data_IF_061197538655
#
_entry.id   IF_061197538655
#
_cell.length_a   1.000
_cell.length_b   1.000
_cell.length_c   1.000
_cell.angle_alpha   90.00
_cell.angle_beta   90.00
_cell.angle_gamma   90.00
#
_symmetry.space_group_name_H-M   'P 1'
#
loop_
_entity.id
_entity.type
_entity.pdbx_description
1 polymer ?
#
# COMPACT_ATOMS: atom_id res chain seq x y z
N UNK A 1 -39.86 14.80 13.41
CA UNK A 1 -38.51 14.55 12.85
C UNK A 1 -37.41 14.37 13.80
N UNK A 2 -36.45 13.02 13.43
CA UNK A 2 -36.20 12.38 14.31
C UNK A 2 -34.48 13.71 14.16
N UNK A 3 -33.93 14.12 15.71
CA UNK A 3 -32.94 14.60 15.51
C UNK A 3 -32.08 13.81 14.50
N UNK A 4 -31.16 14.46 13.94
CA UNK A 4 -29.39 13.64 13.22
C UNK A 4 -28.52 13.54 14.86
N UNK A 5 -28.01 12.59 15.53
CA UNK A 5 -27.28 12.15 16.74
C UNK A 5 -25.53 13.28 16.04
N UNK A 6 -25.83 14.43 16.73
CA UNK A 6 -24.62 15.14 16.65
C UNK A 6 -23.72 14.87 17.57
N UNK A 7 -23.24 13.84 17.32
CA UNK A 7 -21.65 13.80 18.73
C UNK A 7 -20.68 14.82 18.06
N UNK A 8 -21.11 16.12 19.03
CA UNK A 8 -19.86 16.85 19.09
C UNK A 8 -18.62 16.27 18.94
N UNK A 9 -17.51 16.75 17.75
CA UNK A 9 -16.18 16.35 17.83
C UNK A 9 -15.72 15.49 18.91
N UNK A 10 -14.93 14.70 19.12
CA UNK A 10 -13.97 14.51 20.20
C UNK A 10 -13.01 15.82 20.74
N UNK A 11 -13.15 15.93 21.33
CA UNK A 11 -12.07 17.42 22.01
C UNK A 11 -11.01 16.59 21.56
N UNK A 12 -10.11 17.75 20.50
CA UNK A 12 -8.87 17.49 20.32
C UNK A 12 -8.26 17.17 21.33
N UNK A 13 -7.60 16.29 22.57
CA UNK A 13 -6.83 15.88 23.33
C UNK A 13 -5.43 15.91 22.31
N UNK A 14 -4.66 16.39 22.70
CA UNK A 14 -3.38 16.50 22.45
C UNK A 14 -3.00 15.01 22.14
N UNK A 15 -3.20 14.68 20.40
CA UNK A 15 -2.39 13.63 20.25
C UNK A 15 -0.79 13.05 20.17
N UNK A 16 -0.52 12.40 20.93
CA UNK A 16 0.86 12.15 21.32
C UNK A 16 1.51 11.55 19.91
N UNK A 17 2.80 12.36 19.60
CA UNK A 17 3.63 12.69 18.48
C UNK A 17 3.88 11.39 17.73
N UNK A 18 3.46 11.35 16.56
CA UNK A 18 3.20 10.55 15.58
C UNK A 18 4.23 9.48 15.10
N UNK A 19 5.68 9.76 15.76
CA UNK A 19 6.44 8.78 15.49
C UNK A 19 6.43 7.28 15.77
N UNK A 20 5.54 7.13 16.54
CA UNK A 20 5.20 5.58 16.93
C UNK A 20 3.73 4.90 16.12
N UNK A 21 3.22 5.48 15.47
CA UNK A 21 2.13 5.20 14.69
C UNK A 21 1.67 4.49 13.38
N UNK A 22 2.49 4.39 12.46
CA UNK A 22 2.73 3.34 11.57
C UNK A 22 2.10 2.00 11.72
N UNK A 23 1.02 1.63 12.80
CA UNK A 23 0.46 0.49 13.18
C UNK A 23 -0.53 -0.30 11.67
N UNK A 24 -0.57 -1.14 10.83
CA UNK A 24 -1.29 -1.87 10.58
C UNK A 24 -2.00 -2.55 10.80
N UNK A 25 -3.10 -2.60 11.38
CA UNK A 25 -3.95 -3.80 12.11
C UNK A 25 -4.94 -4.64 11.17
N UNK A 26 -4.64 -5.44 10.85
CA UNK A 26 -5.21 -6.38 9.88
C UNK A 26 -6.57 -7.31 10.60
N UNK A 27 -7.50 -7.49 10.22
CA UNK A 27 -8.80 -7.74 10.87
C UNK A 27 -9.85 -8.67 9.50
N UNK A 28 -9.89 -9.79 9.56
CA UNK A 28 -10.77 -11.00 9.14
C UNK A 28 -11.68 -11.77 10.42
N UNK A 29 -12.87 -12.15 9.58
CA UNK A 29 -13.94 -13.19 10.44
C UNK A 29 -14.34 -12.63 11.45
N UNK A 30 -14.45 -10.96 11.84
CA UNK A 30 -14.96 -10.93 12.89
C UNK A 30 -15.52 -9.35 12.72
N UNK A 31 -16.34 -9.42 13.81
CA UNK A 31 -17.57 -8.00 13.98
C UNK A 31 -16.36 -6.66 14.46
N UNK A 32 -16.62 -5.88 14.20
CA UNK A 32 -15.86 -4.27 14.93
C UNK A 32 -17.08 -3.80 14.78
N UNK A 33 -16.91 -3.33 16.31
CA UNK A 33 -17.95 -2.55 17.01
C UNK A 33 -16.75 -1.14 17.67
N UNK A 34 -17.47 -0.55 18.27
CA UNK A 34 -17.44 0.43 19.51
C UNK A 34 -17.29 0.50 20.65
N UNK A 35 -16.47 0.30 21.70
CA UNK A 35 -16.98 0.68 23.25
C UNK A 35 -16.03 1.71 23.76
N UNK A 36 -16.47 3.32 23.98
CA UNK A 36 -16.20 4.11 24.28
C UNK A 36 -15.26 4.73 22.91
N UNK A 37 -13.52 4.89 23.61
CA UNK A 37 -13.03 5.07 22.46
C UNK A 37 -11.99 4.16 22.34
N UNK A 38 -12.54 3.02 21.94
CA UNK A 38 -11.75 1.85 21.57
C UNK A 38 -12.79 0.81 20.61
N UNK A 39 -12.13 0.26 19.72
CA UNK A 39 -12.98 -0.72 18.89
C UNK A 39 -12.63 -2.19 19.66
N UNK A 40 -13.86 -2.85 19.81
CA UNK A 40 -14.02 -3.93 20.49
C UNK A 40 -14.23 -4.75 18.80
N UNK A 41 -13.20 -5.64 18.82
CA UNK A 41 -13.22 -7.09 17.35
C UNK A 41 -13.59 -8.07 17.82
N UNK A 42 -14.31 -8.51 17.68
CA UNK A 42 -15.04 -9.77 18.09
C UNK A 42 -14.74 -11.06 17.41
N UNK A 43 -14.15 -11.95 17.31
CA UNK A 43 -13.73 -13.14 16.53
C UNK A 43 -14.19 -14.74 17.37
N UNK A 44 -13.95 -15.72 16.61
CA UNK A 44 -13.88 -16.93 17.69
C UNK A 44 -12.74 -17.24 18.91
N UNK A 45 -12.02 -15.93 18.85
CA UNK A 45 -11.10 -16.21 20.24
C UNK A 45 -11.89 -15.57 21.14
N UNK A 46 -12.78 -14.43 21.09
CA UNK A 46 -12.91 -13.89 22.40
C UNK A 46 -13.35 -11.67 21.57
N UNK A 47 -13.09 -11.21 22.57
CA UNK A 47 -13.07 -9.68 22.17
C UNK A 47 -11.51 -8.99 22.83
N UNK A 48 -11.34 -8.32 21.46
CA UNK A 48 -10.23 -7.38 21.67
C UNK A 48 -10.81 -5.86 21.74
N UNK A 49 -10.07 -5.43 22.88
CA UNK A 49 -10.17 -4.04 22.82
C UNK A 49 -8.60 -3.53 22.08
N UNK A 50 -9.19 -2.23 20.80
CA UNK A 50 -8.17 -1.71 20.02
C UNK A 50 -8.33 -0.29 20.06
N UNK A 51 -7.43 0.70 21.11
CA UNK A 51 -7.40 2.04 21.13
C UNK A 51 -7.49 2.72 19.11
N UNK A 52 -8.72 3.52 19.11
CA UNK A 52 -8.22 3.62 17.79
C UNK A 52 -7.57 4.71 17.15
N UNK A 53 -6.73 5.85 18.26
CA UNK A 53 -5.73 6.39 18.15
C UNK A 53 -4.49 6.00 18.00
N UNK A 54 -3.99 4.57 18.20
CA UNK A 54 -3.21 4.46 17.86
C UNK A 54 -3.01 3.70 16.17
N UNK A 55 -3.99 3.57 15.92
CA UNK A 55 -3.77 2.71 14.51
C UNK A 55 -3.89 3.99 13.31
N UNK A 56 -3.22 3.40 12.19
CA UNK A 56 -3.08 4.70 11.14
C UNK A 56 -4.02 3.78 9.86
N UNK A 57 -3.67 2.33 9.79
CA UNK A 57 -4.24 1.28 8.73
C UNK A 57 -5.00 0.37 9.62
N UNK A 58 -6.32 0.23 8.80
CA UNK A 58 -6.88 -0.94 9.36
C UNK A 58 -7.40 -1.58 7.61
N UNK A 59 -6.93 -2.66 7.63
CA UNK A 59 -7.45 -3.87 6.69
C UNK A 59 -8.04 -4.47 7.05
N UNK A 60 -9.23 -4.78 6.23
CA UNK A 60 -10.66 -5.61 6.99
C UNK A 60 -10.37 -6.52 5.87
N UNK A 61 -10.20 -7.40 5.84
CA UNK A 61 -10.24 -9.08 5.30
C UNK A 61 -11.82 -9.76 5.44
N UNK A 62 -12.04 -10.88 4.41
CA UNK A 62 -13.16 -11.95 4.54
C UNK A 62 -14.06 -12.14 5.73
N UNK A 63 -15.11 -11.55 5.78
CA UNK A 63 -15.82 -12.01 6.89
C UNK A 63 -16.43 -11.16 7.67
N UNK A 64 -15.19 -9.70 7.92
CA UNK A 64 -15.55 -8.98 8.38
C UNK A 64 -16.88 -7.96 8.56
N UNK A 65 -17.13 -7.73 9.55
CA UNK A 65 -18.80 -7.22 9.77
C UNK A 65 -18.39 -5.81 10.70
N UNK A 66 -18.51 -4.33 10.53
CA UNK A 66 -17.77 -3.34 10.56
C UNK A 66 -19.48 -2.52 10.94
N UNK A 67 -19.23 -2.06 12.30
CA UNK A 67 -20.62 -1.35 12.80
C UNK A 67 -20.71 0.59 12.35
N UNK A 68 -21.52 1.22 11.89
CA UNK A 68 -21.78 2.56 12.23
C UNK A 68 -20.68 3.69 13.01
N UNK A 69 -20.96 2.79 14.13
CA UNK A 69 -20.01 3.23 15.14
C UNK A 69 -18.88 3.17 15.76
N UNK A 70 -18.69 1.99 14.62
CA UNK A 70 -17.09 1.15 14.40
C UNK A 70 -16.09 2.88 13.41
N UNK A 71 -16.87 2.49 12.39
CA UNK A 71 -16.31 3.84 10.83
C UNK A 71 -16.50 4.83 11.34
N UNK A 72 -17.24 5.92 12.39
CA UNK A 72 -17.42 6.69 12.81
C UNK A 72 -15.87 7.00 13.79
N UNK A 73 -15.84 6.26 14.64
CA UNK A 73 -14.72 6.15 15.18
C UNK A 73 -13.04 6.38 14.91
N UNK A 74 -13.52 5.40 13.68
CA UNK A 74 -11.93 5.45 12.84
C UNK A 74 -12.10 6.54 12.30
N UNK A 75 -12.78 7.24 12.11
CA UNK A 75 -12.92 8.36 10.83
C UNK A 75 -12.30 9.18 11.94
N UNK A 76 -13.41 9.38 13.45
CA UNK A 76 -12.90 10.92 13.75
C UNK A 76 -11.26 10.58 14.16
N UNK A 77 -11.22 9.36 14.50
CA UNK A 77 -9.43 9.07 14.81
C UNK A 77 -8.25 9.71 14.06
N UNK A 78 -8.73 9.82 12.96
CA UNK A 78 -7.90 9.96 11.13
C UNK A 78 -7.26 8.55 10.86
N UNK A 79 -7.91 7.57 10.88
CA UNK A 79 -7.31 5.88 10.88
C UNK A 79 -7.54 5.52 9.14
N UNK A 80 -6.87 5.08 8.38
CA UNK A 80 -7.64 4.44 7.08
C UNK A 80 -8.46 3.79 7.13
N UNK A 81 -8.93 3.46 6.32
CA UNK A 81 -9.65 1.95 6.19
C UNK A 81 -9.59 1.27 4.73
N UNK A 82 -8.97 -0.04 4.99
CA UNK A 82 -9.16 -0.35 3.36
C UNK A 82 -9.57 -2.04 3.10
N UNK A 83 -10.50 -2.30 2.93
CA UNK A 83 -11.17 -3.39 2.27
C UNK A 83 -10.06 -3.99 1.33
N UNK A 84 -9.52 -5.66 1.91
CA UNK A 84 -8.84 -6.04 1.30
C UNK A 84 -9.09 -7.39 1.08
N UNK A 85 -8.21 -8.66 0.26
CA UNK A 85 -8.98 -10.02 0.22
C UNK A 85 -7.82 -10.53 1.70
N UNK A 86 -7.94 -12.09 1.61
CA UNK A 86 -7.06 -12.37 2.63
C UNK A 86 -5.67 -12.16 3.15
N UNK A 87 -5.64 -11.52 4.07
CA UNK A 87 -3.86 -11.02 4.14
C UNK A 87 -3.38 -9.72 3.51
N UNK A 88 -4.48 -9.39 2.93
CA UNK A 88 -3.97 -8.13 2.00
C UNK A 88 -3.58 -8.44 0.46
N UNK A 89 -3.76 -9.72 0.23
CA UNK A 89 -3.49 -10.46 -0.96
C UNK A 89 -4.33 -9.50 -2.30
N UNK A 90 -5.51 -9.21 -1.94
CA UNK A 90 -6.33 -8.22 -2.97
C UNK A 90 -6.70 -6.91 -2.30
N UNK A 91 -7.00 -5.71 -3.32
CA UNK A 91 -7.49 -4.64 -3.27
C UNK A 91 -8.71 -4.60 -3.38
N UNK A 92 -10.15 -3.66 -2.59
CA UNK A 92 -11.36 -3.67 -3.15
C UNK A 92 -11.77 -2.25 -3.12
N UNK A 93 -11.51 -1.78 -2.33
CA UNK A 93 -11.35 -0.12 -1.46
C UNK A 93 -11.32 0.48 -0.26
N UNK A 94 -11.17 1.64 -0.55
CA UNK A 94 -10.80 2.08 0.63
C UNK A 94 -11.95 3.45 1.09
N UNK A 95 -11.37 3.85 2.67
CA UNK A 95 -12.37 4.82 2.84
C UNK A 95 -10.98 6.21 2.34
N UNK A 96 -10.88 7.28 3.12
CA UNK A 96 -10.13 8.64 3.61
C UNK A 96 -8.47 7.95 4.30
N UNK A 97 -7.59 9.11 3.53
CA UNK A 97 -6.03 9.07 3.87
C UNK A 97 -6.22 9.36 5.52
N UNK A 98 -4.83 8.72 5.84
CA UNK A 98 -4.62 8.82 7.65
C UNK A 98 -4.55 10.31 8.10
N UNK A 99 -4.68 10.79 9.28
CA UNK A 99 -4.49 12.12 9.98
C UNK A 99 -5.45 12.92 9.33
N UNK A 100 -6.36 12.82 8.23
CA UNK A 100 -7.38 13.35 7.33
C UNK A 100 -6.30 14.44 6.66
N UNK A 101 -5.10 14.16 6.19
CA UNK A 101 -4.02 14.94 5.57
C UNK A 101 -4.10 14.56 3.72
N UNK A 102 -3.85 15.92 3.29
CA UNK A 102 -3.58 15.63 1.70
C UNK A 102 -2.22 15.41 1.41
N UNK A 103 -1.49 15.91 2.12
CA UNK A 103 -0.06 15.93 1.95
C UNK A 103 1.03 15.00 1.38
N UNK A 104 0.57 13.43 1.32
CA UNK A 104 1.13 12.74 0.74
C UNK A 104 0.70 12.75 -0.41
N UNK A 105 -0.46 13.42 -1.54
CA UNK A 105 -1.37 13.42 -2.38
C UNK A 105 -0.62 14.57 -3.03
N UNK A 106 -0.16 15.40 -2.38
CA UNK A 106 0.22 16.87 -2.55
C UNK A 106 1.82 16.78 -3.18
N UNK A 107 2.62 15.54 -2.10
CA UNK A 107 4.00 15.68 -2.23
C UNK A 107 3.96 14.40 -3.84
N UNK A 108 3.22 13.71 -4.00
CA UNK A 108 3.22 12.96 -5.06
C UNK A 108 2.78 13.62 -6.27
N UNK A 109 2.04 14.39 -6.05
CA UNK A 109 1.31 15.18 -7.71
C UNK A 109 2.65 16.40 -7.76
N UNK A 110 2.83 16.81 -7.10
CA UNK A 110 4.18 17.87 -7.54
C UNK A 110 5.51 16.93 -8.00
N UNK A 111 5.97 16.15 -7.34
CA UNK A 111 7.10 15.12 -7.71
C UNK A 111 7.02 14.15 -9.07
N UNK A 112 5.45 13.90 -9.35
CA UNK A 112 4.99 13.58 -10.77
C UNK A 112 4.73 14.25 -11.87
N UNK A 113 4.15 15.33 -11.29
CA UNK A 113 4.07 16.28 -12.80
C UNK A 113 5.53 17.21 -13.07
N UNK A 114 6.52 17.31 -12.26
CA UNK A 114 7.60 17.69 -12.57
C UNK A 114 8.62 16.31 -13.06
N UNK A 115 9.23 16.77 -14.40
CA UNK A 115 9.73 15.78 -15.25
C UNK A 115 11.10 15.27 -14.85
N UNK A 116 11.96 16.73 -14.37
CA UNK A 116 13.09 16.31 -13.25
C UNK A 116 12.87 15.46 -11.95
N UNK A 117 11.89 16.04 -11.34
CA UNK A 117 12.06 14.70 -9.75
C UNK A 117 11.39 13.30 -10.57
N UNK A 118 10.75 13.29 -10.86
CA UNK A 118 9.80 11.96 -11.66
C UNK A 118 10.95 11.11 -12.37
N UNK A 119 11.65 11.78 -12.95
CA UNK A 119 12.71 10.87 -13.57
C UNK A 119 14.31 10.71 -12.34
N UNK A 120 14.39 11.18 -11.08
CA UNK A 120 15.15 11.13 -10.16
C UNK A 120 14.69 9.98 -9.41
N UNK A 121 13.30 9.93 -8.85
CA UNK A 121 12.73 9.09 -8.65
C UNK A 121 12.62 7.96 -9.20
N UNK A 122 12.49 7.77 -10.40
CA UNK A 122 12.39 6.56 -11.46
C UNK A 122 13.28 6.01 -11.41
N UNK A 123 15.14 6.81 -11.46
CA UNK A 123 16.41 5.94 -11.03
C UNK A 123 16.37 5.39 -9.99
N UNK A 124 16.02 5.72 -8.84
CA UNK A 124 16.17 5.69 -7.64
C UNK A 124 15.17 4.19 -7.43
N UNK A 125 14.14 4.18 -7.67
CA UNK A 125 13.30 2.88 -8.39
C UNK A 125 14.17 1.53 -9.04
N UNK A 126 15.09 1.90 -10.19
CA UNK A 126 15.80 1.06 -10.67
C UNK A 126 17.23 0.85 -9.88
N UNK A 127 17.67 1.62 -8.97
CA UNK A 127 18.87 1.34 -8.29
C UNK A 127 18.42 0.35 -7.07
N UNK A 128 16.97 -0.01 -6.20
CA UNK A 128 16.54 -0.64 -5.68
C UNK A 128 16.71 -2.01 -6.47
N UNK A 129 16.22 -1.98 -7.62
CA UNK A 129 15.94 -3.38 -8.22
C UNK A 129 17.09 -3.97 -8.76
N UNK A 130 18.45 -2.92 -8.69
CA UNK A 130 19.75 -3.41 -9.22
C UNK A 130 20.65 -3.03 -8.35
N UNK A 131 20.65 -3.79 -7.12
CA UNK A 131 21.74 -3.70 -6.06
C UNK A 131 22.84 -4.08 -6.79
N UNK A 132 24.04 -3.34 -5.54
CA UNK A 132 25.44 -3.59 -6.42
C UNK A 132 25.64 -3.13 -8.09
N UNK A 133 24.75 -2.85 -8.56
CA UNK A 133 25.25 -2.46 -10.39
C UNK A 133 25.07 -0.80 -10.70
N UNK A 134 26.59 -0.20 -10.95
CA UNK A 134 26.57 1.11 -11.18
C UNK A 134 25.40 1.21 -12.62
N UNK A 135 24.78 2.06 -12.14
CA UNK A 135 23.51 2.34 -13.34
C UNK A 135 23.55 3.93 -13.46
N UNK A 136 24.02 4.77 -12.32
CA UNK A 136 23.86 6.03 -13.20
C UNK A 136 24.41 7.16 -14.34
N UNK A 137 25.01 5.95 -15.37
CA UNK A 137 24.90 6.98 -16.27
C UNK A 137 24.52 6.03 -17.42
N UNK A 138 23.62 4.92 -17.15
CA UNK A 138 22.58 4.32 -18.28
C UNK A 138 21.21 4.85 -18.18
N UNK A 139 20.60 5.95 -19.73
CA UNK A 139 19.06 6.50 -20.06
C UNK A 139 17.99 5.22 -19.54
N UNK A 140 17.17 5.55 -19.24
CA UNK A 140 15.84 5.11 -18.53
C UNK A 140 15.29 4.04 -19.52
N UNK A 141 15.74 4.15 -21.42
CA UNK A 141 15.44 3.09 -22.16
C UNK A 141 16.35 1.79 -21.99
N UNK A 142 17.86 1.82 -21.64
CA UNK A 142 18.46 1.23 -21.57
C UNK A 142 18.11 0.25 -20.06
N UNK A 143 17.42 0.70 -19.01
CA UNK A 143 17.07 0.53 -18.34
C UNK A 143 16.18 -0.59 -17.83
N UNK A 144 15.20 -0.32 -18.63
CA UNK A 144 13.85 -1.05 -19.56
C UNK A 144 14.64 -2.22 -19.84
N UNK A 145 15.25 -1.70 -20.67
CA UNK A 145 15.82 -2.93 -21.88
C UNK A 145 16.60 -4.01 -20.74
N UNK A 146 17.54 -3.65 -19.64
CA UNK A 146 18.30 -5.03 -18.93
C UNK A 146 16.87 -5.43 -17.81
N UNK A 147 15.88 -4.65 -17.55
CA UNK A 147 14.94 -5.09 -16.91
C UNK A 147 14.56 -6.86 -17.05
N UNK A 148 14.31 -7.15 -18.61
CA UNK A 148 14.39 -8.39 -19.22
C UNK A 148 15.03 -9.14 -18.69
N UNK A 149 16.09 -9.08 -18.96
CA UNK A 149 17.18 -9.92 -18.65
C UNK A 149 17.52 -10.23 -17.35
N UNK A 150 17.61 -9.08 -16.23
CA UNK A 150 17.25 -9.26 -15.42
C UNK A 150 15.93 -10.49 -14.33
N UNK A 151 15.25 -10.23 -15.34
CA UNK A 151 13.90 -11.14 -14.95
C UNK A 151 14.26 -12.60 -15.80
N UNK A 152 14.80 -12.79 -16.46
CA UNK A 152 15.24 -13.95 -17.17
C UNK A 152 15.91 -14.21 -16.33
N UNK A 153 17.46 -13.99 -15.85
CA UNK A 153 18.30 -14.57 -14.83
C UNK A 153 17.64 -14.76 -13.67
N UNK A 154 16.55 -14.13 -12.96
CA UNK A 154 16.05 -14.64 -11.95
C UNK A 154 14.94 -15.89 -11.80
N UNK A 155 14.38 -15.79 -12.75
CA UNK A 155 13.60 -16.81 -13.02
C UNK A 155 14.28 -18.39 -13.18
N UNK A 156 15.37 -18.41 -13.83
CA UNK A 156 16.25 -19.56 -14.37
C UNK A 156 16.89 -19.73 -12.80
N UNK A 157 17.52 -18.87 -11.99
CA UNK A 157 17.73 -19.22 -10.52
C UNK A 157 16.86 -19.76 -9.87
N UNK A 158 15.76 -19.51 -9.73
CA UNK A 158 14.34 -20.01 -9.38
C UNK A 158 14.04 -21.19 -9.48
N UNK A 159 14.21 -21.14 -10.80
CA UNK A 159 14.00 -23.06 -11.50
C UNK A 159 15.07 -23.95 -10.87
N UNK A 160 16.45 -23.82 -11.17
CA UNK A 160 17.60 -24.14 -10.72
C UNK A 160 17.15 -24.87 -9.48
N UNK A 161 17.20 -23.61 -8.07
CA UNK A 161 16.84 -23.60 -6.81
C UNK A 161 15.66 -24.50 -6.75
N UNK A 162 14.52 -24.45 -7.02
CA UNK A 162 13.32 -25.24 -6.51
C UNK A 162 13.42 -26.57 -7.67
N UNK A 163 13.94 -26.96 -8.72
CA UNK A 163 14.03 -27.67 -9.57
C UNK A 163 12.46 -27.52 -10.57
N UNK A 164 11.54 -26.64 -10.55
CA UNK A 164 10.47 -26.44 -11.53
C UNK A 164 11.15 -26.04 -12.47
N UNK A 165 10.57 -26.97 -13.98
CA UNK A 165 11.09 -26.40 -15.39
C UNK A 165 10.04 -25.21 -15.59
N UNK A 166 11.13 -24.35 -16.29
CA UNK A 166 10.96 -23.25 -16.87
C UNK A 166 11.12 -22.88 -18.30
N UNK A 167 10.68 -22.54 -18.84
CA UNK A 167 10.72 -21.98 -20.29
C UNK A 167 10.61 -20.58 -20.85
N UNK A 168 9.23 -20.05 -20.39
CA UNK A 168 9.55 -18.29 -20.80
C UNK A 168 8.24 -17.74 -20.11
N UNK A 169 8.05 -16.70 -19.94
CA UNK A 169 6.95 -15.99 -19.14
C UNK A 169 6.14 -15.95 -20.35
N UNK A 170 4.56 -16.61 -20.32
CA UNK A 170 3.85 -16.74 -21.18
C UNK A 170 2.08 -16.32 -20.34
N UNK A 171 1.81 -15.56 -21.01
CA UNK A 171 0.76 -14.63 -20.22
C UNK A 171 -0.26 -14.35 -21.02
N UNK A 172 -1.63 -14.80 -20.92
CA UNK A 172 -2.70 -14.72 -22.17
C UNK A 172 -3.37 -13.23 -20.46
N UNK A 173 -4.16 -12.45 -21.22
CA UNK A 173 -4.36 -11.44 -20.43
C UNK A 173 -6.16 -11.64 -20.65
N UNK A 174 -6.78 -12.93 -21.79
CA UNK A 174 -7.90 -13.18 -21.84
C UNK A 174 -8.14 -14.74 -21.02
N UNK A 175 -7.15 -15.46 -21.12
CA UNK A 175 -7.32 -16.67 -20.48
C UNK A 175 -6.13 -17.11 -19.39
N UNK A 176 -6.65 -16.23 -18.37
CA UNK A 176 -5.54 -16.58 -17.22
C UNK A 176 -5.58 -17.95 -16.41
N UNK A 177 -6.16 -19.24 -17.12
CA UNK A 177 -6.32 -20.68 -16.99
C UNK A 177 -4.91 -21.44 -18.14
N UNK A 178 -4.47 -20.76 -19.11
CA UNK A 178 -4.21 -21.30 -20.68
C UNK A 178 -2.89 -21.39 -20.08
N UNK A 179 -2.36 -21.15 -18.90
CA UNK A 179 -0.99 -21.07 -18.54
C UNK A 179 -0.39 -22.50 -17.99
N UNK A 180 0.60 -22.81 -18.17
CA UNK A 180 1.70 -24.01 -17.49
C UNK A 180 1.56 -23.79 -15.91
N UNK A 181 1.66 -24.84 -14.96
CA UNK A 181 1.10 -24.24 -13.55
C UNK A 181 2.04 -23.28 -12.84
N UNK A 182 3.31 -23.22 -13.34
CA UNK A 182 4.53 -22.06 -13.11
C UNK A 182 4.11 -20.52 -13.61
N UNK A 183 3.35 -20.40 -14.57
CA UNK A 183 2.75 -19.19 -15.25
C UNK A 183 1.35 -18.82 -14.28
N UNK A 184 0.83 -19.75 -14.02
CA UNK A 184 -0.68 -19.42 -13.58
C UNK A 184 0.28 -18.79 -11.78
N UNK A 185 1.03 -19.36 -11.45
CA UNK A 185 1.70 -19.14 -10.05
C UNK A 185 2.09 -18.09 -9.98
N UNK A 186 3.11 -17.41 -11.16
CA UNK A 186 3.71 -16.72 -11.35
C UNK A 186 2.61 -15.11 -11.29
N UNK A 187 1.53 -15.36 -12.34
CA UNK A 187 0.06 -14.14 -12.19
C UNK A 187 -0.45 -13.98 -11.08
N UNK A 188 -0.54 -15.36 -10.38
CA UNK A 188 -1.46 -15.06 -9.09
C UNK A 188 -0.87 -14.82 -7.97
N UNK A 189 0.76 -14.66 -7.98
CA UNK A 189 1.92 -14.45 -6.89
C UNK A 189 1.86 -12.68 -7.68
N UNK A 190 1.95 -12.40 -8.47
CA UNK A 190 2.39 -10.83 -9.08
C UNK A 190 1.14 -9.77 -8.37
N UNK A 191 -0.48 -10.46 -9.04
CA UNK A 191 -1.50 -10.30 -7.98
C UNK A 191 -1.42 -9.70 -6.86
N UNK A 192 -1.19 -10.84 -6.21
CA UNK A 192 -1.43 -10.81 -4.49
C UNK A 192 -0.02 -9.71 -4.14
N UNK A 193 0.95 -9.55 -4.85
CA UNK A 193 1.59 -8.40 -4.27
C UNK A 193 0.92 -7.14 -4.98
N UNK A 194 0.34 -7.00 -5.90
CA UNK A 194 0.05 -5.90 -6.18
C UNK A 194 -1.27 -5.41 -5.30
N UNK A 195 -2.18 -6.21 -4.91
CA UNK A 195 -2.92 -6.03 -3.78
C UNK A 195 -2.58 -5.81 -2.35
N UNK A 196 -1.60 -6.06 -1.78
CA UNK A 196 -0.64 -5.36 -0.83
C UNK A 196 -0.01 -3.97 -0.80
N UNK A 197 0.61 -4.10 -1.89
CA UNK A 197 1.29 -2.32 -2.90
C UNK A 197 0.24 -1.81 -2.61
N UNK A 198 -0.96 -1.75 -3.36
CA UNK A 198 -1.91 -1.13 -3.45
C UNK A 198 -2.91 -0.79 -2.25
N UNK A 199 -2.69 -1.34 -0.74
CA UNK A 199 -3.38 -1.91 -0.01
C UNK A 199 -2.22 -0.50 1.22
N UNK A 200 -1.24 -0.62 0.82
CA UNK A 200 -0.04 0.69 1.36
C UNK A 200 -0.35 2.02 0.92
N UNK A 201 -0.50 1.51 -0.69
CA UNK A 201 -0.42 3.15 -1.28
C UNK A 201 -1.46 3.84 -1.00
N UNK A 202 -2.45 3.57 -0.88
CA UNK A 202 -4.10 4.24 -0.18
C UNK A 202 -4.34 4.70 0.70
N UNK A 203 -3.80 3.31 1.74
CA UNK A 203 -3.52 3.42 3.11
C UNK A 203 -2.55 4.46 3.58
N UNK A 204 -1.62 5.17 2.96
CA UNK A 204 -0.82 6.60 3.37
C UNK A 204 -1.25 7.54 2.79
N UNK A 205 -2.27 7.57 1.62
CA UNK A 205 -2.91 8.79 1.03
C UNK A 205 -2.18 9.08 -0.75
N UNK A 206 -1.49 8.29 -0.78
CA UNK A 206 -0.62 8.40 -1.94
C UNK A 206 -1.89 7.94 -3.28
N UNK A 207 -1.36 9.15 -4.16
CA UNK A 207 -2.69 8.48 -5.46
C UNK A 207 -2.18 7.23 -6.51
N UNK A 208 -2.90 6.20 -6.78
CA UNK A 208 -2.48 5.08 -7.33
C UNK A 208 -2.24 5.14 -8.85
N UNK A 209 -2.84 6.22 -9.34
CA UNK A 209 -3.15 6.21 -10.78
C UNK A 209 -2.17 6.79 -11.06
N UNK A 210 -1.18 8.10 -10.44
CA UNK A 210 0.10 8.86 -10.92
C UNK A 210 1.22 7.83 -10.85
N UNK A 211 1.15 6.93 -11.82
CA UNK A 211 3.06 6.39 -11.98
C UNK A 211 4.12 7.21 -11.77
N UNK A 212 5.18 6.66 -11.22
CA UNK A 212 6.24 7.07 -11.77
C UNK A 212 7.17 6.65 -13.10
N UNK A 213 7.26 5.08 -13.13
CA UNK A 213 7.58 3.88 -14.35
C UNK A 213 6.57 4.10 -15.26
N UNK A 214 5.22 3.28 -14.68
CA UNK A 214 4.35 3.01 -15.41
C UNK A 214 3.13 4.63 -15.46
N UNK A 215 2.42 4.46 -16.34
CA UNK A 215 1.65 5.26 -16.39
C UNK A 215 0.15 4.56 -17.44
N UNK A 216 -1.12 5.54 -17.78
CA UNK A 216 -2.08 4.99 -18.27
C UNK A 216 -3.18 3.81 -17.52
N UNK A 217 -3.36 3.81 -16.79
CA UNK A 217 -4.11 2.77 -15.73
C UNK A 217 -4.14 3.40 -14.51
N UNK A 218 -5.70 3.42 -14.04
CA UNK A 218 -5.69 3.55 -11.93
C UNK A 218 -4.74 3.02 -11.11
N UNK A 219 -3.90 2.01 -11.76
CA UNK A 219 -2.92 1.42 -11.15
C UNK A 219 -1.72 1.74 -11.12
N UNK A 220 -1.40 2.26 -11.95
CA UNK A 220 0.10 2.68 -12.74
C UNK A 220 0.72 2.65 -11.50
N UNK A 221 0.82 3.16 -10.63
CA UNK A 221 1.96 3.59 -9.29
C UNK A 221 1.85 2.30 -8.65
N UNK A 222 0.76 1.49 -8.43
CA UNK A 222 0.82 -0.03 -7.75
C UNK A 222 1.85 -1.21 -8.48
N UNK A 223 1.94 -1.12 -9.66
CA UNK A 223 2.78 -1.80 -10.94
C UNK A 223 4.21 -0.96 -10.04
N UNK A 224 4.64 -0.03 -10.41
CA UNK A 224 5.62 0.64 -9.98
C UNK A 224 6.55 0.17 -8.81
N UNK A 225 5.59 0.39 -7.46
CA UNK A 225 5.92 0.25 -6.39
C UNK A 225 6.02 -1.74 -5.81
N UNK A 226 4.94 -2.28 -6.52
CA UNK A 226 5.05 -4.08 -6.39
C UNK A 226 6.06 -4.64 -7.24
N UNK A 227 6.94 -3.93 -8.29
CA UNK A 227 7.72 -4.45 -9.00
C UNK A 227 9.13 -4.17 -8.21
N UNK A 228 9.10 -3.46 -7.37
CA UNK A 228 10.66 -3.55 -6.45
C UNK A 228 10.75 -4.92 -5.64
N UNK A 229 9.96 -5.49 -5.45
CA UNK A 229 9.55 -6.72 -4.38
C UNK A 229 9.74 -7.74 -4.85
N UNK A 230 8.99 -8.25 -6.75
CA UNK A 230 8.45 -9.05 -7.34
C UNK A 230 9.90 -10.71 -7.16
N UNK A 231 11.10 -9.77 -7.29
CA UNK A 231 12.23 -10.55 -6.85
C UNK A 231 12.49 -11.30 -6.04
N UNK A 232 11.85 -10.98 -4.90
CA UNK A 232 12.14 -11.45 -3.25
C UNK A 232 10.73 -12.07 -2.73
N UNK A 233 9.75 -11.82 -3.40
CA UNK A 233 8.29 -12.34 -2.47
C UNK A 233 7.54 -13.00 -3.80
N UNK A 234 7.50 -12.66 -4.80
CA UNK A 234 6.19 -13.26 -5.66
C UNK A 234 6.65 -14.17 -6.70
N UNK A 235 7.94 -13.82 -6.84
CA UNK A 235 8.55 -14.79 -7.89
C UNK A 235 9.22 -15.98 -6.95
N UNK A 236 9.64 -16.33 -6.22
CA UNK A 236 9.82 -17.15 -4.77
C UNK A 236 8.73 -18.02 -4.90
N UNK A 237 8.12 -17.34 -3.93
CA UNK A 237 6.59 -18.06 -3.88
C UNK A 237 6.01 -18.84 -4.60
N UNK A 238 5.63 -18.37 -6.20
CA UNK A 238 5.63 -18.93 -7.33
C UNK A 238 6.44 -19.98 -7.50
N UNK A 239 6.95 -20.05 -7.38
CA UNK A 239 8.67 -21.30 -7.70
C UNK A 239 8.11 -22.70 -6.59
N UNK A 240 8.09 -21.84 -4.86
CA UNK A 240 8.09 -22.55 -3.97
C UNK A 240 6.88 -23.24 -3.94
N UNK A 241 5.51 -22.82 -4.46
CA UNK A 241 4.01 -23.26 -4.84
C UNK A 241 4.25 -24.21 -5.45
N UNK A 242 4.80 -24.33 -6.64
CA UNK A 242 4.63 -25.22 -7.82
C UNK A 242 5.47 -26.44 -8.03
N UNK A 243 6.75 -26.26 -7.10
CA UNK A 243 7.27 -27.40 -6.51
C UNK A 243 7.04 -28.01 -5.45
N UNK A 244 5.83 -27.94 -4.79
CA UNK A 244 5.31 -28.52 -3.77
C UNK A 244 4.00 -29.50 -4.29
N UNK A 245 3.22 -28.80 -5.86
CA UNK A 245 2.25 -29.97 -5.95
C UNK A 245 2.95 -31.64 -6.57
N UNK A 246 3.91 -32.28 -6.49
CA UNK A 246 4.38 -33.11 -6.35
C UNK A 246 3.83 -34.01 -5.40
N UNK A 247 4.09 -33.48 -4.09
CA UNK A 247 3.97 -34.02 -2.75
C UNK A 247 2.64 -33.93 -2.53
N UNK A 248 1.39 -33.45 -3.00
CA UNK A 248 0.33 -33.61 -2.96
C UNK A 248 -0.22 -32.55 -2.61
N UNK A 249 0.38 -30.83 -2.45
CA UNK A 249 -0.46 -29.60 -2.16
C UNK A 249 -1.04 -28.94 -3.08
N UNK A 250 -1.98 -28.65 -2.89
CA UNK A 250 -2.67 -27.61 -3.89
C UNK A 250 -1.78 -26.46 -4.32
N UNK A 251 -1.95 -25.89 -5.31
CA UNK A 251 -1.30 -24.77 -5.86
C UNK A 251 -2.07 -23.11 -4.92
N UNK A 252 -1.25 -23.14 -3.87
CA UNK A 252 -1.43 -22.16 -3.34
C UNK A 252 -0.25 -21.03 -3.20
N UNK A 253 -0.27 -20.51 -3.87
CA UNK A 253 0.99 -19.14 -3.90
C UNK A 253 0.33 -18.11 -3.06
N UNK A 254 -0.91 -17.69 -2.70
CA UNK A 254 -1.42 -16.82 -1.65
C UNK A 254 -0.77 -17.18 -0.37
N UNK A 255 -1.25 -18.02 0.01
CA UNK A 255 -0.67 -18.65 1.21
C UNK A 255 1.06 -18.36 1.21
N UNK A 256 1.91 -18.70 0.43
CA UNK A 256 3.15 -18.88 0.78
C UNK A 256 3.83 -16.89 0.32
N UNK A 257 2.88 -15.86 -0.59
CA UNK A 257 3.10 -14.44 -0.49
C UNK A 257 2.95 -14.07 1.00
N UNK A 258 2.02 -14.41 1.54
CA UNK A 258 1.22 -14.25 2.95
C UNK A 258 2.72 -14.24 3.83
N UNK A 259 3.45 -15.50 3.93
CA UNK A 259 4.10 -15.70 4.57
C UNK A 259 5.30 -15.03 4.48
N UNK A 260 5.56 -15.24 3.49
CA UNK A 260 6.81 -14.45 2.97
C UNK A 260 6.66 -12.26 3.64
N UNK A 261 5.41 -12.29 3.13
CA UNK A 261 4.88 -10.86 3.67
C UNK A 261 5.31 -10.57 5.53
N UNK A 262 4.95 -11.34 6.12
CA UNK A 262 5.12 -10.97 7.11
C UNK A 262 6.67 -11.50 8.00
N UNK A 263 7.19 -12.50 7.17
CA UNK A 263 8.51 -12.67 7.72
C UNK A 263 9.35 -11.83 7.48
N UNK A 264 9.45 -11.04 6.44
CA UNK A 264 10.18 -10.02 5.43
C UNK A 264 9.49 -8.54 6.53
N UNK A 265 8.74 -8.76 7.15
CA UNK A 265 7.87 -7.18 7.35
C UNK A 265 7.60 -6.36 6.14
N UNK A 266 7.04 -6.75 4.95
CA UNK A 266 7.06 -5.99 4.23
C UNK A 266 6.43 -4.91 3.97
N UNK A 267 5.30 -4.74 4.34
CA UNK A 267 4.22 -3.39 4.50
C UNK A 267 5.38 -2.55 5.00
N UNK A 268 6.01 -3.02 6.44
CA UNK A 268 6.30 -1.52 6.95
C UNK A 268 8.16 -1.11 6.17
N UNK A 269 8.47 -1.92 5.43
CA UNK A 269 9.52 -1.62 4.12
C UNK A 269 8.85 -0.78 3.19
N UNK A 270 7.56 -1.37 2.80
CA UNK A 270 7.19 -0.25 1.69
C UNK A 270 6.83 0.74 2.15
N UNK A 271 6.32 1.27 3.69
CA UNK A 271 6.09 2.34 3.74
C UNK A 271 7.62 3.64 4.03
N UNK A 272 8.22 2.78 4.28
CA UNK A 272 9.60 3.41 4.56
C UNK A 272 10.18 4.10 2.98
N UNK A 273 10.22 3.04 2.37
CA UNK A 273 10.95 3.09 1.07
C UNK A 273 9.80 4.17 0.11
N UNK A 274 8.48 4.14 0.63
CA UNK A 274 8.00 4.81 -0.11
C UNK A 274 7.92 6.65 0.20
N UNK A 275 8.59 6.35 1.49
CA UNK A 275 8.70 8.13 2.11
C UNK A 275 9.90 8.48 1.37
N UNK A 276 10.81 7.45 1.73
CA UNK A 276 12.14 7.86 1.26
C UNK A 276 12.04 8.18 -0.51
N UNK A 277 11.48 6.96 -1.45
CA UNK A 277 11.41 7.74 -2.67
C UNK A 277 10.76 9.28 -3.12
N UNK A 278 9.12 9.43 -2.15
CA UNK A 278 9.05 10.55 -2.17
C UNK A 278 9.55 11.78 -1.59
N UNK A 279 10.48 11.76 -1.04
CA UNK A 279 12.00 12.64 -0.25
C UNK A 279 10.57 13.40 0.83
N UNK A 280 9.85 12.66 1.46
CA UNK A 280 8.99 13.00 2.91
C UNK A 280 9.82 12.90 3.78
N UNK A 281 9.85 14.22 4.60
CA UNK A 281 10.90 14.13 5.81
C UNK A 281 10.09 13.64 7.12
N UNK A 282 10.48 12.76 7.94
CA UNK A 282 10.06 11.86 8.66
C UNK A 282 9.14 13.21 9.95
N UNK A 283 9.80 14.22 10.07
CA UNK A 283 8.92 14.97 10.99
C UNK A 283 7.61 15.29 10.59
N UNK A 284 7.74 15.29 9.55
CA UNK A 284 6.40 16.11 8.45
C UNK A 284 5.33 15.25 8.02
N UNK A 285 5.66 13.57 8.44
CA UNK A 285 4.40 12.94 7.45
C UNK A 285 3.33 13.08 7.94
N UNK A 286 2.75 13.37 9.40
CA UNK A 286 1.88 13.27 9.95
C UNK A 286 1.59 14.26 10.55
N UNK A 287 1.90 15.62 10.63
CA UNK A 287 1.35 16.77 11.84
C UNK A 287 -0.42 16.73 11.80
N UNK A 288 -0.91 17.20 12.76
CA UNK A 288 -2.10 17.76 12.85
C UNK A 288 -2.13 18.74 11.85
N UNK A 289 -3.56 18.83 11.03
CA UNK A 289 -3.77 19.53 9.39
C UNK A 289 -4.81 20.63 10.05
N UNK A 290 -4.17 21.86 9.78
CA UNK A 290 -5.53 22.62 9.99
C UNK A 290 -5.90 22.85 8.60
N UNK A 291 -6.72 23.60 7.87
CA UNK A 291 -7.54 23.94 6.26
C UNK A 291 -6.97 25.46 6.28
N UNK A 292 -6.47 25.63 5.26
CA UNK A 292 -5.92 26.63 4.79
C UNK A 292 -6.93 27.14 3.43
N UNK A 293 -6.07 28.37 3.32
CA UNK A 293 -6.53 28.83 1.95
C UNK A 293 -5.60 29.20 0.87
N UNK A 294 -5.62 28.31 -0.46
CA UNK A 294 -4.72 28.70 -1.50
C UNK A 294 -4.70 30.58 -1.67
N UNK A 295 -2.97 31.25 -1.77
CA UNK A 295 -3.42 32.27 -2.40
C UNK A 295 -2.05 32.03 -3.77
N UNK A 296 -2.13 33.31 -4.59
CA UNK A 296 -0.83 33.43 -5.16
C UNK A 296 0.47 33.04 -4.76
N UNK A 297 0.44 33.87 -3.86
CA UNK A 297 1.71 33.82 -2.77
C UNK A 297 1.91 33.19 -1.80
N UNK A 298 1.49 32.73 -0.74
CA UNK A 298 1.37 31.88 -0.03
C UNK A 298 -0.08 30.80 0.40
N UNK A 299 0.10 29.72 1.43
CA UNK A 299 -0.62 29.69 1.92
C UNK A 299 -1.47 29.95 2.75
N UNK A 300 -2.61 30.39 3.22
CA UNK A 300 -3.08 31.21 4.78
C UNK A 300 -3.96 30.48 5.66
N UNK A 301 -4.19 30.66 6.85
CA UNK A 301 -4.82 29.50 7.54
C UNK A 301 -6.36 30.27 6.95
N UNK A 302 -7.31 29.06 6.93
CA UNK A 302 -9.14 29.45 6.96
C UNK A 302 -9.64 29.61 8.27
N UNK A 303 -10.63 30.42 7.97
CA UNK A 303 -11.38 31.03 8.94
C UNK A 303 -10.62 32.16 9.85
N UNK A 304 -9.82 32.87 8.99
CA UNK A 304 -9.74 34.55 9.34
C UNK A 304 -10.72 35.24 8.83
N UNK A 305 -11.33 36.26 9.05
CA UNK A 305 -12.27 36.96 8.55
C UNK A 305 -11.13 38.40 8.13
N UNK A 306 -10.78 38.32 7.09
CA UNK A 306 -10.22 39.40 6.16
C UNK A 306 -10.65 40.52 6.12
N UNK A 307 -12.03 41.04 6.45
CA UNK A 307 -12.68 42.13 6.51
C UNK A 307 -12.15 42.78 7.34
N UNK A 308 -11.30 43.66 6.97
CA UNK A 308 -10.87 44.94 7.97
C UNK A 308 -11.92 45.83 7.33
N UNK A 309 -12.84 46.42 8.57
CA UNK A 309 -13.68 46.91 8.76
C UNK A 309 -12.86 48.49 8.57
N UNK A 310 -13.20 49.10 7.24
CA UNK A 310 -13.72 50.64 7.06
C UNK A 310 -14.13 50.88 5.29
N UNK A 311 -15.48 51.02 5.15
CA UNK A 311 -15.55 51.68 4.43
C UNK A 311 -15.25 53.28 4.30
#
# INVERSE_FOLDING_TARGET
>A
MSATPSQSPLDRLLLPRIESRLSFLYVERAVINRDGNALTIKDQRGIAHVPATQLAVVLLGPGTKVTYAAMALLGDAGASVVWVGEKGVRYYAHGRPPAKTSRFAEVHARLWSNQRTRLRCARRMYDMRFPGEEISQLSLAQLRGREGARMKKIYAAEAQRTGVVWTRRNYDPQDFGSGDPINRALTEGSAALYGIAHAVIVGLGFIPSLGIVHTGTDRAFVYDIADLYKAEISIPAAFEAVAAIPSGDDLNVRARIRDKVVSTRLMQRMVHDLQDLMEIPEEDAYSDVDLMLWSELEVIAAGVNWSTERF
#
